data_IF_325572930454
#
_entry.id   IF_325572930454
#
_cell.length_a   1.000
_cell.length_b   1.000
_cell.length_c   1.000
_cell.angle_alpha   90.00
_cell.angle_beta   90.00
_cell.angle_gamma   90.00
#
_symmetry.space_group_name_H-M   'P 1'
#
loop_
_entity.id
_entity.type
_entity.pdbx_description
1 polymer ?
#
# COMPACT_ATOMS: atom_id res chain seq x y z
N UNK A 1 18.32 16.80 -3.11
CA UNK A 1 18.53 16.56 -3.57
C UNK A 1 18.94 15.77 -4.25
N UNK A 2 19.70 15.56 -4.71
CA UNK A 2 20.17 14.46 -5.50
C UNK A 2 19.99 12.73 -5.33
N UNK A 3 19.96 12.89 -3.57
CA UNK A 3 20.35 11.07 -3.68
C UNK A 3 18.89 10.64 -4.43
N UNK A 4 17.62 10.95 -3.76
CA UNK A 4 15.81 11.08 -4.07
C UNK A 4 15.88 10.62 -5.80
N UNK A 5 16.52 12.27 -6.20
CA UNK A 5 16.37 11.76 -7.76
C UNK A 5 17.21 10.00 -8.80
N UNK A 6 18.36 9.68 -7.67
CA UNK A 6 18.85 8.86 -7.60
C UNK A 6 18.15 7.55 -7.52
N UNK A 7 17.45 7.50 -6.32
CA UNK A 7 16.69 6.34 -6.28
C UNK A 7 15.54 6.71 -6.95
N UNK A 8 14.55 7.23 -7.14
CA UNK A 8 13.58 7.31 -7.96
C UNK A 8 12.43 6.79 -6.83
N UNK A 9 12.55 6.62 -5.63
CA UNK A 9 11.36 6.45 -5.51
C UNK A 9 10.80 6.61 -3.62
N UNK A 10 10.96 7.91 -3.82
CA UNK A 10 10.82 8.75 -2.67
C UNK A 10 9.28 9.29 -2.79
N UNK A 11 8.87 8.65 -1.22
CA UNK A 11 7.29 9.69 -0.74
C UNK A 11 7.71 10.90 -0.31
N UNK A 12 8.00 11.55 0.12
CA UNK A 12 8.24 12.50 0.18
C UNK A 12 6.65 13.84 0.41
N UNK A 13 6.69 13.49 -0.37
CA UNK A 13 6.37 14.46 -1.55
C UNK A 13 4.92 13.62 -1.68
N UNK A 14 3.44 14.92 -1.79
CA UNK A 14 2.22 13.75 -2.24
C UNK A 14 2.25 13.59 -3.74
N UNK A 15 3.01 14.56 -4.43
CA UNK A 15 3.06 14.28 -6.17
C UNK A 15 4.22 12.99 -6.15
N UNK A 16 4.76 12.52 -5.25
CA UNK A 16 5.68 11.09 -5.25
C UNK A 16 4.55 10.01 -5.03
N UNK A 17 3.91 10.20 -3.82
CA UNK A 17 2.76 8.95 -3.54
C UNK A 17 2.00 8.82 -4.84
N UNK A 18 1.58 10.00 -5.52
CA UNK A 18 0.61 9.92 -6.44
C UNK A 18 1.18 9.34 -7.74
N UNK A 19 2.32 9.44 -8.21
CA UNK A 19 2.84 8.57 -9.01
C UNK A 19 2.59 7.32 -8.97
N UNK A 20 2.73 6.52 -7.66
CA UNK A 20 2.65 4.99 -7.11
C UNK A 20 1.05 4.69 -7.48
N UNK A 21 0.24 5.86 -6.85
CA UNK A 21 -1.01 5.61 -6.93
C UNK A 21 -1.73 5.47 -8.27
N UNK A 22 -1.08 6.04 -9.45
CA UNK A 22 -1.75 6.23 -10.55
C UNK A 22 -1.40 4.67 -11.40
N UNK A 23 0.55 4.24 -11.01
CA UNK A 23 0.68 2.88 -11.65
C UNK A 23 -0.11 1.96 -11.49
N UNK A 24 -0.60 1.92 -10.06
CA UNK A 24 -2.05 0.74 -9.08
C UNK A 24 -3.16 0.70 -9.58
N UNK A 25 -3.47 2.21 -10.37
CA UNK A 25 -4.43 2.40 -10.90
C UNK A 25 -4.41 2.00 -12.49
N UNK A 26 -2.82 2.12 -12.93
CA UNK A 26 -3.27 1.11 -14.39
C UNK A 26 -2.90 -0.85 -14.28
N UNK A 27 -2.22 -0.67 -13.57
CA UNK A 27 -2.34 -2.49 -12.66
C UNK A 27 -3.33 -3.15 -12.07
N UNK A 28 -4.25 -2.66 -11.46
CA UNK A 28 -5.50 -2.64 -10.56
C UNK A 28 -6.34 -2.40 -10.62
N UNK A 29 -6.48 -1.33 -11.29
CA UNK A 29 -7.61 -0.68 -11.31
C UNK A 29 -7.97 -0.11 -9.87
N UNK A 30 -6.92 0.22 -9.08
CA UNK A 30 -7.10 0.86 -7.58
C UNK A 30 -7.79 2.70 -7.87
N UNK A 31 -8.90 3.20 -7.88
CA UNK A 31 -8.90 4.44 -7.57
C UNK A 31 -9.99 5.07 -6.30
N UNK A 32 -10.05 6.19 -6.29
CA UNK A 32 -10.60 6.03 -5.44
C UNK A 32 -12.46 6.49 -5.46
N UNK A 33 -12.95 5.98 -4.45
CA UNK A 33 -14.35 6.20 -4.61
C UNK A 33 -15.05 7.28 -3.81
N UNK A 34 -16.64 7.50 -3.87
CA UNK A 34 -17.10 9.00 -3.69
C UNK A 34 -16.76 9.01 -2.31
N UNK A 35 -16.38 8.61 -1.48
CA UNK A 35 -15.98 9.09 -0.27
C UNK A 35 -13.95 9.22 0.33
N UNK A 36 -13.47 9.33 -0.73
CA UNK A 36 -12.52 9.25 -1.07
C UNK A 36 -11.38 7.68 -0.60
N UNK A 37 -11.91 6.93 -0.49
CA UNK A 37 -11.65 5.87 -0.13
C UNK A 37 -10.83 5.03 -1.41
N UNK A 38 -9.24 4.61 -1.80
CA UNK A 38 -9.03 3.56 -2.43
C UNK A 38 -10.19 2.40 -2.64
N UNK A 39 -10.27 2.03 -3.57
CA UNK A 39 -11.25 0.49 -3.91
C UNK A 39 -9.86 -0.08 -5.34
N UNK A 40 -9.77 -1.48 -5.16
CA UNK A 40 -9.81 -2.09 -5.92
C UNK A 40 -10.63 -2.72 -7.04
N UNK A 41 -10.71 -2.73 -8.16
CA UNK A 41 -11.48 -2.94 -9.38
C UNK A 41 -11.42 -4.55 -9.40
N UNK A 42 -12.43 -5.38 -9.24
CA UNK A 42 -12.55 -6.80 -8.61
C UNK A 42 -12.28 -7.51 -10.31
N UNK A 43 -12.53 -6.86 -11.07
CA UNK A 43 -12.28 -7.43 -12.29
C UNK A 43 -11.07 -7.16 -12.90
N UNK A 44 -10.34 -6.42 -12.37
CA UNK A 44 -8.73 -6.28 -13.24
C UNK A 44 -7.75 -7.52 -12.34
N UNK A 45 -6.71 -7.73 -13.81
CA UNK A 45 -5.58 -8.96 -13.02
C UNK A 45 -4.61 -8.85 -11.74
N UNK A 46 -5.28 -10.11 -11.10
CA UNK A 46 -4.88 -9.95 -9.80
C UNK A 46 -5.15 -9.19 -8.95
N UNK A 47 -6.57 -8.83 -8.91
CA UNK A 47 -7.35 -8.57 -8.30
C UNK A 47 -7.58 -8.94 -6.62
N UNK A 48 -7.97 -10.00 -6.45
CA UNK A 48 -7.81 -11.07 -5.37
C UNK A 48 -6.56 -10.90 -4.70
N UNK A 49 -5.46 -11.44 -5.51
CA UNK A 49 -4.19 -11.23 -4.54
C UNK A 49 -3.96 -10.06 -4.17
N UNK A 50 -4.33 -9.54 -4.60
CA UNK A 50 -3.88 -7.86 -4.02
C UNK A 50 -4.99 -7.41 -3.11
N UNK A 51 -6.37 -8.32 -3.05
CA UNK A 51 -6.95 -7.84 -1.98
C UNK A 51 -6.68 -8.79 -0.55
N UNK A 52 -6.57 -10.13 -0.62
CA UNK A 52 -5.69 -10.76 0.51
C UNK A 52 -5.31 -10.15 0.67
N UNK A 53 -4.01 -9.39 -0.03
CA UNK A 53 -2.72 -8.74 1.08
C UNK A 53 -3.08 -7.73 1.70
N UNK A 54 -3.96 -6.62 1.17
CA UNK A 54 -4.53 -5.63 1.53
C UNK A 54 -5.55 -6.12 3.13
N UNK A 55 -6.05 -6.98 2.91
CA UNK A 55 -6.62 -7.62 4.31
C UNK A 55 -5.81 -8.20 4.96
N UNK A 56 -4.84 -8.63 4.41
CA UNK A 56 -3.42 -9.48 5.62
C UNK A 56 -2.71 -8.21 6.13
N UNK A 57 -2.57 -6.63 5.53
CA UNK A 57 -2.07 -6.11 6.34
C UNK A 57 -3.21 -4.76 7.13
N UNK A 58 -4.10 -4.96 6.68
CA UNK A 58 -5.33 -4.69 7.93
C UNK A 58 -5.61 -5.52 8.78
N UNK A 59 -5.15 -6.65 9.02
CA UNK A 59 -5.27 -7.23 10.19
C UNK A 59 -4.14 -7.16 11.17
N UNK A 60 -2.69 -6.94 10.31
CA UNK A 60 -1.25 -6.42 10.86
C UNK A 60 -1.42 -5.11 11.38
N UNK A 61 -1.99 -4.03 10.85
CA UNK A 61 -2.35 -2.57 11.50
C UNK A 61 -3.39 -3.07 12.48
N UNK A 62 -4.19 -3.79 12.84
CA UNK A 62 -5.20 -3.31 14.13
C UNK A 62 -4.48 -4.22 14.89
N UNK A 63 -3.44 -5.32 14.89
CA UNK A 63 -3.08 -6.47 15.79
C UNK A 63 -1.80 -4.76 16.42
N UNK A 64 -1.30 -4.29 15.95
CA UNK A 64 0.03 -3.24 16.00
C UNK A 64 -1.21 -2.14 16.95
N UNK A 65 -2.32 -1.76 16.53
CA UNK A 65 -3.18 -0.75 17.50
C UNK A 65 -3.57 -1.57 18.67
N UNK A 66 -3.74 -3.02 18.83
CA UNK A 66 -3.91 -3.34 20.02
C UNK A 66 -3.22 -4.10 20.93
N UNK A 67 -2.11 -3.91 20.49
CA UNK A 67 -1.36 -4.38 21.32
C UNK A 67 -0.51 -5.78 20.69
N UNK A 68 -1.23 -6.22 19.88
CA UNK A 68 -0.67 -8.00 20.19
C UNK A 68 0.51 -8.15 19.26
N UNK A 69 1.08 -6.54 18.59
CA UNK A 69 1.73 -6.52 17.74
C UNK A 69 2.83 -5.37 17.97
N UNK A 70 4.26 -5.64 18.36
CA UNK A 70 4.69 -4.56 18.76
C UNK A 70 4.62 -3.87 17.31
N UNK A 71 5.70 -2.65 17.53
CA UNK A 71 5.93 -1.94 16.11
C UNK A 71 7.25 -2.35 15.50
N UNK A 72 8.18 -3.23 16.37
CA UNK A 72 9.15 -3.83 15.84
C UNK A 72 8.29 -5.28 14.77
N UNK A 73 7.86 -5.55 15.36
CA UNK A 73 6.92 -6.72 15.02
C UNK A 73 6.61 -6.21 13.55
N UNK A 74 6.26 -5.40 13.66
CA UNK A 74 4.89 -4.50 12.36
C UNK A 74 6.13 -4.43 11.49
N UNK A 75 6.94 -3.69 11.50
CA UNK A 75 8.43 -3.50 10.69
C UNK A 75 8.86 -4.72 9.72
N UNK A 76 9.12 -5.59 10.68
CA UNK A 76 9.41 -6.71 10.31
C UNK A 76 8.45 -7.68 9.28
N UNK A 77 7.29 -7.50 9.82
CA UNK A 77 5.71 -8.30 9.25
C UNK A 77 5.78 -7.68 7.60
N UNK A 78 5.69 -6.32 7.78
CA UNK A 78 6.09 -5.56 6.40
C UNK A 78 7.10 -6.17 5.59
N UNK A 79 8.51 -5.68 6.13
CA UNK A 79 9.90 -6.31 5.59
C UNK A 79 9.76 -7.74 4.78
N UNK A 80 9.15 -8.67 5.21
CA UNK A 80 9.09 -10.00 5.54
C UNK A 80 7.94 -10.29 4.46
N UNK A 81 7.29 -9.50 3.94
CA UNK A 81 5.84 -9.86 3.02
C UNK A 81 5.98 -10.03 1.56
N UNK A 82 5.71 -11.08 1.10
CA UNK A 82 5.65 -11.41 -0.21
C UNK A 82 4.70 -11.42 -0.90
#
# INVERSE_FOLDING_TARGET
MSERALEGYSTDTARDAMEYLFRLEEAFGIAPDSVGALRIDPKAKGAQKLDAAIKAWQGAQEDLKSGKMTQDDYNLWRASFK
#
